data_IF_266836863906
#
_entry.id   IF_266836863906
#
_cell.length_a   1.000
_cell.length_b   1.000
_cell.length_c   1.000
_cell.angle_alpha   90.00
_cell.angle_beta   90.00
_cell.angle_gamma   90.00
#
_symmetry.space_group_name_H-M   'P 1'
#
loop_
_entity.id
_entity.type
_entity.pdbx_description
1 polymer ?
#
# COMPACT_ATOMS: atom_id res chain seq x y z
N UNK A 1 -40.61 -57.97 -55.27
CA UNK A 1 -40.52 -57.70 -53.23
C UNK A 1 -38.88 -57.56 -52.86
N UNK A 2 -38.06 -58.22 -53.87
CA UNK A 2 -36.50 -57.95 -53.53
C UNK A 2 -35.79 -56.60 -53.36
N UNK A 3 -36.46 -55.81 -54.58
CA UNK A 3 -36.42 -54.09 -54.55
C UNK A 3 -36.69 -53.48 -53.07
N UNK A 4 -37.54 -53.56 -52.68
CA UNK A 4 -38.21 -53.27 -51.87
C UNK A 4 -37.52 -53.23 -50.51
N UNK A 5 -37.63 -54.73 -50.31
CA UNK A 5 -36.45 -54.63 -48.95
C UNK A 5 -35.00 -54.32 -48.97
N UNK A 6 -33.81 -54.17 -50.34
CA UNK A 6 -32.75 -53.62 -50.56
C UNK A 6 -33.17 -52.09 -49.93
N UNK A 7 -34.30 -51.31 -50.45
CA UNK A 7 -34.31 -49.79 -49.82
C UNK A 7 -34.56 -49.67 -48.96
N UNK A 8 -35.59 -50.70 -47.49
CA UNK A 8 -35.45 -50.57 -46.39
C UNK A 8 -34.35 -50.74 -45.47
N UNK A 9 -33.03 -51.96 -45.82
CA UNK A 9 -31.92 -52.00 -45.36
C UNK A 9 -31.22 -50.91 -45.82
N UNK A 10 -31.09 -50.47 -46.29
CA UNK A 10 -30.76 -48.87 -46.82
C UNK A 10 -30.57 -47.67 -46.38
N UNK A 11 -32.05 -47.48 -45.90
CA UNK A 11 -32.55 -46.98 -45.30
C UNK A 11 -32.25 -46.64 -43.73
N UNK A 12 -32.23 -48.41 -43.08
CA UNK A 12 -31.82 -48.29 -41.78
C UNK A 12 -30.17 -48.09 -41.50
N UNK A 13 -30.21 -48.18 -42.51
CA UNK A 13 -27.85 -48.68 -42.26
C UNK A 13 -27.29 -46.75 -42.35
N UNK A 14 -28.55 -46.29 -43.07
CA UNK A 14 -28.19 -44.29 -43.50
C UNK A 14 -28.78 -43.60 -42.48
N UNK A 15 -29.64 -44.19 -41.66
CA UNK A 15 -30.31 -43.53 -40.52
C UNK A 15 -29.30 -43.87 -39.38
N UNK A 16 -29.08 -45.49 -38.86
CA UNK A 16 -27.73 -46.05 -37.56
C UNK A 16 -26.44 -44.69 -38.09
N UNK A 17 -25.92 -44.47 -39.76
CA UNK A 17 -24.67 -43.80 -39.91
C UNK A 17 -25.07 -42.05 -39.47
N UNK A 18 -26.09 -41.90 -39.61
CA UNK A 18 -26.86 -40.28 -39.52
C UNK A 18 -26.76 -40.35 -37.99
N UNK A 19 -27.20 -41.38 -37.57
CA UNK A 19 -27.06 -41.28 -35.63
C UNK A 19 -25.89 -41.12 -35.04
N UNK A 20 -25.22 -41.95 -35.65
CA UNK A 20 -23.89 -42.05 -35.25
C UNK A 20 -22.78 -41.05 -35.67
N UNK A 21 -22.79 -40.25 -36.46
CA UNK A 21 -22.23 -39.00 -36.48
C UNK A 21 -22.78 -37.74 -35.74
N UNK A 22 -24.35 -37.86 -35.77
CA UNK A 22 -24.58 -36.62 -35.07
C UNK A 22 -24.38 -36.99 -33.09
N UNK A 23 -24.02 -37.97 -32.47
CA UNK A 23 -23.90 -38.12 -31.06
C UNK A 23 -22.78 -37.88 -31.35
N UNK A 24 -22.05 -38.16 -32.52
CA UNK A 24 -20.35 -37.89 -32.67
C UNK A 24 -20.00 -36.61 -32.48
N UNK A 25 -20.22 -35.75 -33.06
CA UNK A 25 -20.65 -34.42 -33.19
C UNK A 25 -20.99 -33.42 -32.32
N UNK A 26 -22.12 -34.01 -31.26
CA UNK A 26 -22.56 -33.46 -29.92
C UNK A 26 -21.66 -33.69 -28.66
N UNK A 27 -20.78 -35.23 -29.25
CA UNK A 27 -19.71 -35.05 -28.08
C UNK A 27 -18.49 -34.48 -28.34
N UNK A 28 -18.26 -34.49 -29.70
CA UNK A 28 -16.65 -33.16 -30.27
C UNK A 28 -17.38 -31.28 -29.60
N UNK A 29 -18.70 -31.12 -29.61
CA UNK A 29 -19.23 -29.65 -29.13
C UNK A 29 -18.69 -29.69 -27.70
N UNK A 30 -19.44 -30.71 -26.98
CA UNK A 30 -19.20 -30.84 -25.13
C UNK A 30 -17.68 -30.79 -25.06
N UNK A 31 -17.00 -31.23 -25.98
CA UNK A 31 -15.36 -31.74 -25.42
C UNK A 31 -14.26 -29.92 -25.78
N UNK A 32 -15.09 -29.83 -26.79
CA UNK A 32 -14.85 -28.32 -27.36
C UNK A 32 -15.31 -27.13 -25.97
N UNK A 33 -16.37 -27.01 -25.68
CA UNK A 33 -17.40 -26.35 -25.04
C UNK A 33 -16.49 -26.69 -23.44
N UNK A 34 -16.20 -27.67 -23.08
CA UNK A 34 -15.44 -27.80 -21.63
C UNK A 34 -13.92 -27.79 -21.65
N UNK A 35 -13.36 -27.38 -23.15
CA UNK A 35 -11.85 -27.13 -23.28
C UNK A 35 -11.87 -25.88 -23.17
N UNK A 36 -12.87 -25.04 -23.73
CA UNK A 36 -12.94 -23.42 -24.06
C UNK A 36 -12.54 -22.55 -22.54
N UNK A 37 -13.75 -23.51 -21.68
CA UNK A 37 -13.99 -22.48 -20.49
C UNK A 37 -13.00 -23.15 -19.30
N UNK A 38 -12.48 -24.34 -19.89
CA UNK A 38 -11.00 -24.38 -18.78
C UNK A 38 -9.96 -23.86 -18.90
N UNK A 39 -9.54 -23.66 -20.51
CA UNK A 39 -8.76 -22.78 -20.83
C UNK A 39 -8.91 -21.21 -20.32
N UNK A 40 -9.71 -21.08 -20.91
CA UNK A 40 -10.34 -19.00 -19.81
C UNK A 40 -10.39 -19.26 -18.73
N UNK A 41 -10.63 -20.15 -18.00
CA UNK A 41 -10.21 -19.73 -16.67
C UNK A 41 -8.90 -19.90 -16.47
N UNK A 42 -7.84 -20.59 -16.87
CA UNK A 42 -6.12 -20.64 -16.60
C UNK A 42 -5.66 -19.01 -17.54
N UNK A 43 -6.44 -19.15 -18.60
CA UNK A 43 -6.22 -17.19 -18.86
C UNK A 43 -6.07 -16.51 -18.16
N UNK A 44 -7.17 -16.32 -17.45
CA UNK A 44 -7.95 -15.30 -16.69
C UNK A 44 -6.93 -15.76 -15.42
N UNK A 45 -6.88 -16.62 -15.07
CA UNK A 45 -5.34 -16.35 -13.57
C UNK A 45 -4.04 -16.10 -13.66
N UNK A 46 -3.88 -16.52 -15.02
CA UNK A 46 -1.94 -16.47 -15.72
C UNK A 46 -2.66 -14.41 -16.06
N UNK A 47 -3.64 -14.19 -15.89
CA UNK A 47 -3.63 -12.45 -16.84
C UNK A 47 -3.93 -11.64 -15.58
N UNK A 48 -4.31 -12.14 -14.43
CA UNK A 48 -4.36 -11.14 -13.16
C UNK A 48 -3.54 -11.06 -12.66
N UNK A 49 -1.92 -11.62 -13.08
CA UNK A 49 -0.75 -11.31 -12.53
C UNK A 49 -0.39 -10.29 -13.24
N UNK A 50 -0.65 -9.56 -13.84
CA UNK A 50 -0.01 -8.58 -15.31
C UNK A 50 -0.81 -7.59 -15.41
N UNK A 51 -0.20 -6.62 -15.05
CA UNK A 51 -0.85 -5.74 -15.10
C UNK A 51 -0.26 -3.83 -16.32
N UNK A 52 -0.87 -3.86 -17.31
CA UNK A 52 0.00 -3.03 -18.12
C UNK A 52 -0.01 -1.91 -17.56
N UNK A 53 0.86 -0.78 -17.20
CA UNK A 53 0.93 0.75 -16.85
C UNK A 53 1.75 1.56 -18.42
N UNK A 54 0.83 2.49 -18.70
CA UNK A 54 0.94 3.38 -19.89
C UNK A 54 1.44 4.24 -19.42
N UNK A 55 2.94 4.06 -19.12
CA UNK A 55 3.73 5.87 -18.91
C UNK A 55 3.95 6.18 -20.11
N UNK A 56 3.71 7.20 -20.72
CA UNK A 56 4.43 7.96 -22.01
C UNK A 56 4.50 7.44 -23.09
N UNK A 57 3.62 6.30 -23.44
CA UNK A 57 3.20 5.83 -25.09
C UNK A 57 4.34 4.50 -24.55
N UNK A 58 4.94 3.98 -23.68
CA UNK A 58 5.87 2.59 -23.13
C UNK A 58 4.66 2.06 -22.51
N UNK A 59 4.41 0.32 -23.12
CA UNK A 59 3.41 -0.73 -22.33
C UNK A 59 4.83 -1.29 -21.12
N UNK A 60 5.18 -0.75 -19.93
CA UNK A 60 6.03 -1.69 -19.17
C UNK A 60 4.94 -2.86 -18.81
N UNK A 61 5.49 -3.99 -18.52
CA UNK A 61 5.12 -5.16 -17.94
C UNK A 61 5.27 -5.06 -16.49
N UNK A 62 4.67 -4.56 -15.96
CA UNK A 62 4.76 -4.64 -14.02
C UNK A 62 4.11 -6.38 -13.83
N UNK A 63 4.49 -6.80 -13.15
CA UNK A 63 4.23 -8.20 -12.17
C UNK A 63 3.77 -7.97 -10.76
N UNK A 64 3.01 -8.36 -10.61
CA UNK A 64 2.17 -7.99 -9.27
C UNK A 64 3.50 -8.13 -7.87
N UNK A 65 4.19 -9.02 -7.92
CA UNK A 65 5.48 -8.88 -6.88
C UNK A 65 6.27 -7.17 -7.02
N UNK A 66 5.74 -6.86 -8.09
CA UNK A 66 7.05 -5.26 -8.38
C UNK A 66 6.14 -4.43 -7.75
N UNK A 67 5.02 -4.30 -8.07
CA UNK A 67 3.68 -3.80 -7.40
C UNK A 67 3.65 -3.92 -5.83
N UNK A 68 3.37 -4.86 -5.28
CA UNK A 68 4.00 -4.56 -4.02
C UNK A 68 5.02 -4.00 -3.40
N UNK A 69 6.16 -4.78 -4.11
CA UNK A 69 7.00 -3.69 -3.87
C UNK A 69 7.30 -1.91 -3.86
N UNK A 70 7.00 -1.93 -4.91
CA UNK A 70 6.59 -0.11 -5.36
C UNK A 70 5.56 0.34 -3.92
N UNK A 71 4.55 -0.66 -3.97
CA UNK A 71 4.16 -0.26 -2.59
C UNK A 71 4.72 -0.35 -1.17
N UNK A 72 5.08 -1.02 -0.95
CA UNK A 72 5.72 -0.90 0.22
C UNK A 72 7.24 0.51 0.26
N UNK A 73 7.66 0.76 -0.88
CA UNK A 73 8.22 1.80 -0.71
C UNK A 73 8.00 3.01 -0.79
N UNK A 74 6.33 3.12 -1.08
CA UNK A 74 6.00 4.33 -1.31
C UNK A 74 5.02 4.94 0.36
N UNK A 75 4.42 3.47 1.08
CA UNK A 75 4.50 3.33 2.48
C UNK A 75 5.65 3.82 3.62
N UNK A 76 6.27 3.67 3.35
CA UNK A 76 8.62 4.03 3.94
C UNK A 76 8.24 5.41 3.73
N UNK A 77 7.99 5.79 2.75
CA UNK A 77 7.90 7.43 2.37
C UNK A 77 6.91 8.21 2.87
N UNK A 78 5.90 7.74 2.75
CA UNK A 78 4.56 8.33 3.58
C UNK A 78 4.83 8.57 5.12
N UNK A 79 5.45 7.25 5.76
CA UNK A 79 5.96 7.44 6.71
C UNK A 79 7.05 8.40 7.73
N UNK A 80 7.47 7.98 6.72
CA UNK A 80 9.05 9.56 6.99
C UNK A 80 8.55 10.59 6.55
N UNK A 81 8.10 10.56 6.03
CA UNK A 81 7.44 12.72 5.54
C UNK A 81 6.37 12.87 6.38
N UNK A 82 5.93 11.85 6.75
CA UNK A 82 5.11 12.47 8.06
C UNK A 82 6.04 12.81 9.24
N UNK A 83 6.81 11.50 10.20
CA UNK A 83 7.51 12.01 10.92
C UNK A 83 8.53 13.16 10.72
N UNK A 84 8.80 13.23 9.86
CA UNK A 84 9.81 14.66 9.11
C UNK A 84 8.71 16.02 9.92
N UNK A 85 7.92 16.12 9.16
CA UNK A 85 6.57 17.09 9.18
C UNK A 85 6.40 17.36 10.63
N UNK A 86 6.02 16.15 11.27
CA UNK A 86 5.23 15.93 12.79
C UNK A 86 6.88 16.81 14.11
N UNK A 87 7.97 15.91 13.38
CA UNK A 87 9.31 16.30 14.41
C UNK A 87 10.28 16.75 14.38
N UNK A 88 10.91 17.65 12.49
CA UNK A 88 11.12 18.25 12.39
C UNK A 88 10.92 19.64 12.57
N UNK A 89 11.10 20.05 13.80
CA UNK A 89 11.03 21.88 14.44
C UNK A 89 11.60 22.47 14.00
N UNK A 90 11.49 23.46 13.66
CA UNK A 90 12.45 25.17 13.78
C UNK A 90 11.86 26.06 15.17
N UNK A 91 12.41 26.20 15.36
CA UNK A 91 11.91 27.29 17.17
C UNK A 91 11.37 28.83 16.14
N UNK A 92 10.33 28.55 15.34
CA UNK A 92 9.61 29.19 14.75
C UNK A 92 8.30 29.24 14.68
N UNK A 93 7.60 29.85 15.12
CA UNK A 93 5.73 29.24 15.57
C UNK A 93 5.08 29.03 14.48
N UNK A 94 5.27 30.08 13.61
CA UNK A 94 4.71 29.75 11.65
C UNK A 94 4.94 28.29 10.95
N UNK A 95 6.60 28.53 11.09
CA UNK A 95 7.42 27.08 10.27
C UNK A 95 6.43 25.58 11.06
N UNK A 96 6.12 25.52 12.69
CA UNK A 96 5.89 25.03 13.08
C UNK A 96 4.45 24.35 13.30
N UNK A 97 3.71 25.39 12.87
CA UNK A 97 1.93 25.19 12.14
C UNK A 97 2.32 25.07 10.91
N UNK A 98 3.18 25.45 9.97
CA UNK A 98 2.63 24.84 8.77
C UNK A 98 3.26 23.54 8.39
N UNK A 99 4.42 22.72 9.41
CA UNK A 99 4.82 21.54 9.27
C UNK A 99 3.79 20.76 9.55
N UNK A 100 3.16 21.13 10.84
CA UNK A 100 1.90 20.52 11.43
C UNK A 100 0.69 20.33 10.98
N UNK A 101 0.62 21.21 10.37
CA UNK A 101 -1.28 21.34 9.14
C UNK A 101 -0.57 20.37 8.57
N UNK A 102 0.60 20.20 7.82
CA UNK A 102 0.90 19.28 6.57
C UNK A 102 0.90 17.92 6.88
N UNK A 103 1.70 17.35 8.29
CA UNK A 103 1.30 16.44 9.24
C UNK A 103 -0.03 15.47 9.02
N UNK A 104 -0.53 16.77 9.84
CA UNK A 104 -2.06 16.56 9.79
C UNK A 104 -3.24 16.03 8.98
N UNK A 105 -2.76 16.39 7.49
CA UNK A 105 -3.66 15.89 6.34
C UNK A 105 -3.30 14.92 5.87
N UNK A 106 -2.10 14.29 6.63
CA UNK A 106 -1.42 12.81 6.53
C UNK A 106 -1.84 11.73 7.19
N UNK A 107 -2.81 12.35 7.92
CA UNK A 107 -3.28 11.17 9.19
C UNK A 107 -4.85 11.27 9.96
N UNK A 108 -4.71 10.14 10.59
CA UNK A 108 -6.36 10.72 11.52
C UNK A 108 -6.43 11.07 13.02
N UNK A 109 -7.42 11.42 13.45
CA UNK A 109 -7.53 12.15 14.84
C UNK A 109 -6.38 11.78 15.95
N UNK A 110 -5.65 10.55 15.86
CA UNK A 110 -5.00 10.13 16.91
C UNK A 110 -3.62 10.73 16.99
N UNK A 111 -3.36 11.42 15.54
CA UNK A 111 -2.27 12.37 15.50
C UNK A 111 -2.18 13.95 16.19
N UNK A 112 -3.32 14.33 15.31
CA UNK A 112 -3.97 15.56 15.91
C UNK A 112 -4.32 15.67 17.68
N UNK A 113 -4.73 14.46 18.48
CA UNK A 113 -4.58 14.64 19.59
C UNK A 113 -3.41 14.67 20.27
N UNK A 114 -2.60 13.62 19.78
CA UNK A 114 -1.05 13.74 19.82
C UNK A 114 -0.29 15.45 20.30
N UNK A 115 -0.59 16.04 18.97
CA UNK A 115 -0.31 17.22 19.05
C UNK A 115 -0.68 18.24 19.87
N UNK A 116 -2.36 18.22 20.20
CA UNK A 116 -2.89 18.62 21.28
C UNK A 116 -2.23 18.44 22.47
N UNK A 117 -2.47 17.63 22.92
CA UNK A 117 -1.41 17.32 24.11
C UNK A 117 -0.01 18.18 24.89
N UNK A 118 0.75 17.66 23.01
CA UNK A 118 1.90 18.96 23.76
C UNK A 118 1.93 20.12 23.48
N UNK A 119 0.47 20.69 22.68
CA UNK A 119 0.39 21.89 22.64
C UNK A 119 0.26 22.04 23.77
N UNK A 120 -1.40 22.14 24.43
CA UNK A 120 -1.26 22.34 26.21
C UNK A 120 -0.45 22.02 27.14
N UNK A 121 0.41 21.46 27.20
CA UNK A 121 1.44 20.97 27.50
C UNK A 121 2.78 22.17 27.44
N UNK A 122 2.27 23.24 26.46
CA UNK A 122 3.32 24.28 26.65
C UNK A 122 4.67 23.80 25.56
N UNK A 123 4.84 22.51 25.09
CA UNK A 123 5.80 21.98 24.64
C UNK A 123 6.16 23.20 23.53
N UNK A 124 5.83 23.64 22.36
CA UNK A 124 5.83 24.41 21.11
C UNK A 124 6.29 25.76 21.64
N UNK A 125 5.68 26.79 22.27
CA UNK A 125 6.15 27.79 23.00
C UNK A 125 7.45 27.71 23.26
N UNK A 126 7.72 26.37 24.33
CA UNK A 126 9.34 26.38 24.70
C UNK A 126 10.23 26.02 23.85
N UNK A 127 9.54 25.36 22.61
CA UNK A 127 10.90 25.44 21.42
C UNK A 127 11.51 27.09 20.79
N UNK A 128 10.15 27.59 20.79
CA UNK A 128 10.40 29.03 20.15
C UNK A 128 10.89 29.67 21.36
N UNK A 129 10.65 30.04 22.38
CA UNK A 129 10.99 30.56 23.31
C UNK A 129 12.37 30.62 24.00
N UNK A 130 13.14 29.34 23.97
CA UNK A 130 14.26 29.19 24.40
C UNK A 130 15.25 28.63 22.94
N UNK A 131 14.63 29.18 21.71
CA UNK A 131 15.16 28.64 20.47
C UNK A 131 15.49 27.67 20.45
N UNK A 132 15.16 26.77 20.62
CA UNK A 132 15.21 24.98 20.53
C UNK A 132 14.35 24.41 18.65
N UNK A 133 15.64 24.06 18.14
CA UNK A 133 15.35 23.10 17.24
C UNK A 133 15.30 21.75 18.04
N UNK A 134 14.10 20.95 16.84
CA UNK A 134 14.00 19.56 17.04
C UNK A 134 14.05 18.93 15.73
N UNK A 135 15.07 17.92 15.68
CA UNK A 135 15.06 17.20 14.62
C UNK A 135 15.26 15.25 14.38
N UNK A 136 14.39 14.82 13.75
CA UNK A 136 14.18 13.70 13.74
C UNK A 136 15.01 12.66 12.40
N UNK A 137 15.51 11.99 13.02
CA UNK A 137 16.29 10.77 11.96
C UNK A 137 15.96 9.51 12.16
N UNK A 138 15.48 9.47 11.60
CA UNK A 138 15.05 7.41 11.20
C UNK A 138 16.05 6.64 10.83
N UNK A 139 16.06 5.64 12.23
CA UNK A 139 17.09 4.72 12.18
C UNK A 139 16.11 3.54 11.15
N UNK A 140 15.33 3.20 11.40
CA UNK A 140 14.30 2.03 10.37
C UNK A 140 13.04 2.28 10.94
N UNK A 141 12.43 1.93 9.52
CA UNK A 141 10.72 1.26 9.64
C UNK A 141 10.52 0.13 9.40
N UNK A 142 9.38 -0.58 10.04
CA UNK A 142 9.41 -1.92 9.81
C UNK A 142 7.26 -2.23 9.48
N UNK A 143 7.64 -2.72 8.50
CA UNK A 143 5.96 -2.54 8.09
C UNK A 143 5.44 -3.98 7.59
N UNK A 144 4.35 -4.58 8.04
CA UNK A 144 3.79 -5.21 7.96
C UNK A 144 2.61 -4.97 6.31
N UNK A 145 3.62 -5.61 5.71
CA UNK A 145 2.11 -5.67 4.13
C UNK A 145 1.33 -6.99 4.29
N UNK A 146 1.31 -7.63 4.84
CA UNK A 146 0.28 -9.16 4.86
C UNK A 146 -0.43 -8.77 5.74
N UNK A 147 -0.49 -7.66 6.18
CA UNK A 147 -2.11 -7.48 7.02
C UNK A 147 -2.21 -5.98 6.66
N UNK A 148 -3.81 -6.08 6.85
CA UNK A 148 -4.40 -4.55 6.78
C UNK A 148 -5.70 -4.48 7.45
N UNK A 149 -5.43 -3.23 8.06
CA UNK A 149 -4.43 -1.99 7.98
C UNK A 149 -3.41 -2.31 7.65
N UNK A 150 -2.36 -2.02 7.00
CA UNK A 150 -1.14 -2.14 7.24
C UNK A 150 -0.21 -1.56 8.65
N UNK A 151 0.00 -2.39 9.50
CA UNK A 151 0.94 -2.32 11.02
C UNK A 151 2.45 -1.37 10.50
N UNK A 152 2.73 -0.59 11.13
CA UNK A 152 3.82 0.06 11.14
C UNK A 152 4.42 0.55 12.50
N UNK A 153 6.21 0.04 12.43
CA UNK A 153 6.80 0.96 13.84
C UNK A 153 8.09 1.44 13.31
N UNK A 154 8.22 2.59 13.42
CA UNK A 154 9.23 3.67 13.06
C UNK A 154 10.03 3.69 14.18
N UNK A 155 11.24 3.12 14.21
CA UNK A 155 12.79 3.41 14.97
C UNK A 155 13.33 4.74 15.01
N UNK A 156 13.55 5.59 15.61
CA UNK A 156 14.39 7.04 15.22
C UNK A 156 15.42 7.60 16.33
N UNK A 157 15.67 8.33 16.20
CA UNK A 157 16.46 9.50 16.98
C UNK A 157 15.81 10.86 17.19
N UNK A 158 15.09 11.69 18.16
CA UNK A 158 14.80 13.17 18.36
C UNK A 158 15.91 13.58 19.02
N UNK A 159 16.65 14.71 18.61
CA UNK A 159 17.84 15.61 19.03
C UNK A 159 16.87 17.13 19.01
N UNK A 160 17.19 17.42 20.43
CA UNK A 160 16.54 18.84 20.84
C UNK A 160 18.57 19.49 20.84
N UNK A 161 18.22 20.55 19.55
CA UNK A 161 19.42 21.39 19.76
C UNK A 161 19.02 22.93 20.03
N UNK A 162 20.22 22.32 20.87
CA UNK A 162 19.63 23.92 21.62
C UNK A 162 21.13 24.73 21.20
N UNK A 163 21.95 25.84 21.43
CA UNK A 163 23.17 26.91 21.44
C UNK A 163 24.04 26.44 22.17
N UNK A 164 23.53 25.81 23.41
CA UNK A 164 24.85 25.11 24.22
C UNK A 164 25.44 23.53 24.02
N UNK A 165 24.08 23.01 23.88
CA UNK A 165 24.07 21.44 23.61
C UNK A 165 22.93 20.91 22.95
N UNK A 166 23.36 19.59 23.29
CA UNK A 166 22.28 18.51 21.77
C UNK A 166 22.04 17.39 23.06
N UNK A 167 20.28 17.42 22.84
CA UNK A 167 20.21 16.27 23.98
C UNK A 167 19.26 15.01 22.99
N UNK A 168 19.76 13.81 23.42
CA UNK A 168 19.14 13.11 22.05
C UNK A 168 18.29 12.18 23.22
N UNK A 169 17.00 11.75 22.13
CA UNK A 169 16.12 10.91 22.95
C UNK A 169 16.38 9.43 21.58
N UNK A 170 16.10 8.46 22.06
CA UNK A 170 15.89 7.26 21.66
C UNK A 170 13.83 7.42 21.76
N UNK A 171 13.54 7.28 20.16
CA UNK A 171 12.34 7.50 19.46
C UNK A 171 11.70 6.00 19.15
N UNK A 172 10.51 5.56 19.60
CA UNK A 172 9.51 4.53 18.71
C UNK A 172 8.27 4.99 18.48
N UNK A 173 7.24 4.97 17.33
CA UNK A 173 6.35 5.00 17.12
C UNK A 173 5.46 3.89 16.30
N UNK A 174 3.98 3.47 16.72
CA UNK A 174 3.63 2.33 16.00
C UNK A 174 2.27 3.50 15.36
N UNK A 175 2.05 2.73 14.43
CA UNK A 175 0.75 3.52 13.25
C UNK A 175 0.47 2.31 12.84
N UNK A 176 -0.96 2.61 11.70
CA UNK A 176 -1.72 2.23 10.94
C UNK A 176 -1.70 2.49 9.86
N UNK A 177 -1.40 1.32 8.45
CA UNK A 177 -2.28 2.84 7.26
C UNK A 177 -2.98 2.00 6.75
N UNK A 178 -4.10 3.24 6.10
CA UNK A 178 -4.85 2.64 5.33
C UNK A 178 -5.30 3.04 3.87
N UNK A 179 -5.82 2.84 2.96
CA UNK A 179 -5.83 3.58 1.59
C UNK A 179 -6.45 4.15 1.25
N UNK A 180 -6.35 5.51 0.93
CA UNK A 180 -7.34 6.41 0.31
C UNK A 180 -7.03 6.90 -0.99
N UNK A 181 -8.07 7.80 -1.27
CA UNK A 181 -7.99 8.56 -2.47
C UNK A 181 -6.32 9.62 -2.83
N UNK A 182 -5.92 9.10 -3.62
CA UNK A 182 -4.88 10.32 -4.06
C UNK A 182 -5.64 11.84 -4.38
N UNK A 183 -4.44 12.23 -3.84
CA UNK A 183 -4.67 13.95 -4.10
C UNK A 183 -3.54 14.27 -4.26
N UNK A 184 -3.24 15.76 -4.58
CA UNK A 184 -2.28 16.92 -5.00
C UNK A 184 -1.30 16.83 -3.30
N UNK A 185 -1.87 16.83 -2.37
CA UNK A 185 -1.81 16.82 -0.95
C UNK A 185 -1.42 15.41 -0.34
N UNK A 186 -1.72 14.58 -0.88
CA UNK A 186 -1.15 13.07 -0.24
C UNK A 186 -1.39 12.33 -1.38
N UNK A 187 -0.58 12.16 -2.49
CA UNK A 187 0.44 11.40 -3.42
C UNK A 187 0.36 10.19 -3.46
N UNK A 188 0.72 9.71 -2.07
CA UNK A 188 1.40 8.17 -2.14
C UNK A 188 -1.02 7.43 -1.72
N UNK A 189 -2.04 8.22 -1.29
CA UNK A 189 -3.41 7.42 -1.13
C UNK A 189 -2.84 6.92 0.25
N UNK A 190 -2.43 7.54 1.21
CA UNK A 190 -2.01 6.85 2.76
C UNK A 190 -2.72 7.50 3.75
N UNK A 191 -3.50 7.04 4.18
CA UNK A 191 -3.31 7.76 5.83
C UNK A 191 -3.02 6.83 7.30
N UNK A 192 -2.25 7.88 7.98
CA UNK A 192 -1.75 7.33 8.73
C UNK A 192 -2.88 7.15 10.01
N UNK A 193 -3.04 5.99 10.71
CA UNK A 193 -4.56 5.72 11.59
C UNK A 193 -3.49 5.04 12.81
N UNK A 194 -4.23 5.90 14.02
CA UNK A 194 -3.87 5.27 15.26
C UNK A 194 -2.21 5.13 16.11
N UNK A 195 -1.82 6.41 15.46
CA UNK A 195 -0.25 6.96 15.62
C UNK A 195 -0.23 6.76 17.30
N UNK A 196 0.52 6.27 17.56
CA UNK A 196 1.07 6.33 19.17
C UNK A 196 2.74 6.14 19.35
N UNK A 197 2.86 7.78 19.83
CA UNK A 197 4.46 7.76 20.02
C UNK A 197 5.31 6.52 21.53
N UNK A 198 5.58 5.22 21.33
CA UNK A 198 5.50 4.06 22.30
C UNK A 198 6.61 4.29 23.41
N UNK A 199 7.67 4.93 22.80
CA UNK A 199 9.14 5.63 23.35
C UNK A 199 9.89 6.72 23.43
N UNK A 200 9.90 7.51 24.14
CA UNK A 200 11.06 8.87 23.79
C UNK A 200 11.97 8.86 25.61
N UNK A 201 12.96 8.33 25.18
CA UNK A 201 13.73 8.12 26.40
C UNK A 201 15.19 8.82 26.43
N UNK A 202 15.27 9.57 27.38
CA UNK A 202 16.85 10.53 27.18
C UNK A 202 17.80 9.68 26.89
N UNK A 203 18.80 9.87 25.68
CA UNK A 203 19.99 8.93 25.85
C UNK A 203 21.21 9.73 26.58
N UNK A 204 20.92 10.56 27.32
CA UNK A 204 21.47 11.85 27.64
C UNK A 204 22.02 13.22 26.79
N UNK A 205 22.94 14.21 27.19
CA UNK A 205 22.98 15.62 26.94
C UNK A 205 24.67 15.57 26.59
N UNK A 206 24.83 16.25 25.27
CA UNK A 206 25.93 16.51 24.73
C UNK A 206 26.54 17.98 24.87
N UNK A 207 27.60 18.35 24.81
CA UNK A 207 27.89 19.98 24.69
C UNK A 207 28.38 20.32 23.39
N UNK A 208 27.21 21.02 22.36
CA UNK A 208 27.93 21.93 21.60
C UNK A 208 29.38 22.31 21.46
N UNK A 209 30.20 22.01 20.70
CA UNK A 209 32.09 22.32 20.27
C UNK A 209 31.02 23.71 18.94
#
# INVERSE_FOLDING_TARGET
MENLIKHFNNIDTSFRKMKFVTVFALVCATVIAIGSVAASGWFMEKSNGTIYVIDKGSAVMATRSEEDSHRELEVRDHVTRFHELMFNLSPSAESIQRNLDRALVMSDKSAYDYWMDLSERGFYQRLVSANISQEFVTDSIKVDMLSYPHAVTTYGKLYMLRESNITAYQFESTCRLVDVERSQTNPHGLMIERFVVTRNDNLGTRKRH
#
